data_IF_070794116395
#
_entry.id   IF_070794116395
#
_cell.length_a   1.000
_cell.length_b   1.000
_cell.length_c   1.000
_cell.angle_alpha   90.00
_cell.angle_beta   90.00
_cell.angle_gamma   90.00
#
_symmetry.space_group_name_H-M   'P 1'
#
loop_
_entity.id
_entity.type
_entity.pdbx_description
1 polymer ?
#
# COMPACT_ATOMS: atom_id res chain seq x y z
N UNK A 1 -17.42 -3.05 34.80
CA UNK A 1 -17.54 -1.75 33.51
C UNK A 1 -16.76 -2.19 32.56
N UNK A 2 -17.82 -2.16 31.54
CA UNK A 2 -17.22 -1.96 30.15
C UNK A 2 -15.96 -1.18 29.84
N UNK A 3 -14.67 -1.71 29.45
CA UNK A 3 -13.11 -1.76 29.35
C UNK A 3 -13.09 -1.35 27.38
N UNK A 4 -14.07 -0.64 27.36
CA UNK A 4 -14.05 -0.48 25.38
C UNK A 4 -12.77 0.75 25.23
N UNK A 5 -11.24 0.52 25.14
CA UNK A 5 -10.83 1.03 24.47
C UNK A 5 -11.56 1.87 23.09
N UNK A 6 -11.62 2.97 22.80
CA UNK A 6 -12.04 3.24 20.81
C UNK A 6 -10.24 3.07 20.17
N UNK A 7 -10.20 2.00 19.73
CA UNK A 7 -9.02 1.89 18.88
C UNK A 7 -9.18 2.71 17.43
N UNK A 8 -8.63 4.00 16.97
CA UNK A 8 -8.95 5.02 16.41
C UNK A 8 -8.48 4.29 15.17
N UNK A 9 -8.80 4.22 13.58
CA UNK A 9 -8.69 3.31 12.87
C UNK A 9 -7.38 4.77 12.09
N UNK A 10 -6.45 4.21 12.02
CA UNK A 10 -4.93 5.24 11.32
C UNK A 10 -5.20 4.86 9.74
N UNK A 11 -4.48 5.80 8.79
CA UNK A 11 -4.10 5.59 7.60
C UNK A 11 -4.54 4.41 6.60
N UNK A 12 -4.29 3.23 6.14
CA UNK A 12 -5.05 2.24 4.82
C UNK A 12 -6.44 1.83 6.22
N UNK A 13 -6.26 1.57 7.34
CA UNK A 13 -7.37 1.48 7.99
C UNK A 13 -8.82 2.35 7.61
N UNK A 14 -8.19 3.46 7.83
CA UNK A 14 -9.42 4.52 8.06
C UNK A 14 -9.81 5.17 6.60
N UNK A 15 -8.83 4.32 5.74
CA UNK A 15 -9.25 4.74 4.16
C UNK A 15 -10.11 3.44 3.91
N UNK A 16 -10.55 2.74 4.14
CA UNK A 16 -10.92 1.20 4.02
C UNK A 16 -12.19 1.47 4.80
N UNK A 17 -12.15 2.04 5.83
CA UNK A 17 -13.46 2.30 6.40
C UNK A 17 -13.51 1.34 7.59
N UNK A 18 -12.03 0.21 7.94
CA UNK A 18 -11.74 -0.81 8.63
C UNK A 18 -11.53 -0.49 10.33
N UNK A 19 -11.83 -0.93 11.37
CA UNK A 19 -11.10 -1.15 12.33
C UNK A 19 -10.38 -2.33 12.37
N UNK A 20 -9.24 -2.18 13.02
CA UNK A 20 -7.90 -2.99 13.18
C UNK A 20 -8.54 -4.19 13.43
N UNK A 21 -8.02 -5.13 13.41
CA UNK A 21 -8.37 -6.49 13.18
C UNK A 21 -8.17 -7.57 14.59
N UNK A 22 -8.91 -8.13 15.16
CA UNK A 22 -8.43 -8.60 16.42
C UNK A 22 -8.91 -10.31 16.71
N UNK A 23 -7.95 -10.74 16.33
CA UNK A 23 -7.67 -12.23 16.68
C UNK A 23 -8.48 -12.76 17.54
N UNK A 24 -9.30 -14.02 17.46
CA UNK A 24 -9.82 -14.81 18.37
C UNK A 24 -8.44 -16.10 19.05
N UNK A 25 -8.75 -16.76 19.93
CA UNK A 25 -7.72 -17.37 20.75
C UNK A 25 -7.57 -19.13 19.80
N UNK A 26 -9.02 -18.97 18.61
CA UNK A 26 -8.53 -20.47 18.31
C UNK A 26 -8.84 -20.12 16.61
N UNK A 27 -8.41 -18.93 15.87
CA UNK A 27 -8.56 -18.46 15.26
C UNK A 27 -7.42 -19.01 13.93
N UNK A 28 -8.32 -19.80 13.05
CA UNK A 28 -6.93 -20.15 12.31
C UNK A 28 -6.05 -19.13 11.08
N UNK A 29 -4.50 -18.95 11.73
CA UNK A 29 -3.88 -17.47 10.50
C UNK A 29 -4.03 -17.81 9.58
N UNK A 30 -4.63 -16.59 8.46
CA UNK A 30 -5.22 -16.53 7.46
C UNK A 30 -6.37 -17.15 7.24
N UNK A 31 -7.43 -17.35 7.82
CA UNK A 31 -8.70 -17.81 7.60
C UNK A 31 -9.33 -17.35 6.59
N UNK A 32 -10.62 -17.81 6.74
CA UNK A 32 -11.69 -16.94 5.94
C UNK A 32 -11.80 -15.38 6.19
N UNK A 33 -12.14 -15.05 7.84
CA UNK A 33 -12.29 -14.24 8.15
C UNK A 33 -10.85 -13.24 7.77
N UNK A 34 -10.11 -13.39 8.24
CA UNK A 34 -8.77 -12.41 7.77
C UNK A 34 -8.33 -12.31 6.51
N UNK A 35 -8.78 -12.94 5.71
CA UNK A 35 -8.27 -13.10 4.30
C UNK A 35 -9.40 -11.40 3.59
N UNK A 36 -10.76 -12.10 4.09
CA UNK A 36 -12.07 -10.61 3.61
C UNK A 36 -11.51 -9.62 4.23
N UNK A 37 -10.89 -9.16 5.52
CA UNK A 37 -10.48 -8.01 6.04
C UNK A 37 -9.42 -7.89 4.97
N UNK A 38 -7.88 -8.71 4.88
CA UNK A 38 -6.68 -7.71 3.91
C UNK A 38 -7.49 -7.68 2.48
N UNK A 39 -8.69 -8.53 1.71
CA UNK A 39 -9.04 -8.40 0.44
C UNK A 39 -9.63 -6.95 0.38
N UNK A 40 -10.95 -6.78 1.50
CA UNK A 40 -11.55 -5.28 1.49
C UNK A 40 -10.17 -3.79 1.71
N UNK A 41 -9.48 -4.35 2.39
CA UNK A 41 -8.19 -3.18 2.72
C UNK A 41 -7.69 -2.92 1.15
N UNK A 42 -6.75 -3.97 0.13
CA UNK A 42 -6.24 -4.08 -0.45
C UNK A 42 -7.49 -3.39 -1.25
N UNK A 43 -8.68 -3.52 -1.69
CA UNK A 43 -9.41 -3.27 -2.55
C UNK A 43 -9.98 -1.42 -2.64
N UNK A 44 -9.91 -0.91 -1.60
CA UNK A 44 -10.16 0.43 -0.78
C UNK A 44 -8.91 1.15 -1.46
N UNK A 45 -8.09 0.25 -0.87
CA UNK A 45 -5.94 1.19 -1.23
C UNK A 45 -6.39 1.47 -2.90
N UNK A 46 -6.57 0.19 -3.59
CA UNK A 46 -6.16 0.05 -5.19
C UNK A 46 -6.73 1.28 -5.46
N UNK A 47 -8.30 1.24 -5.50
CA UNK A 47 -9.51 2.07 -5.83
C UNK A 47 -8.89 3.47 -5.56
N UNK A 48 -8.54 4.05 -4.37
CA UNK A 48 -8.18 5.08 -3.87
C UNK A 48 -6.49 5.75 -5.04
N UNK A 49 -6.02 4.91 -4.82
CA UNK A 49 -5.19 4.97 -6.09
C UNK A 49 -5.22 5.19 -7.48
N UNK A 50 -5.81 4.53 -7.74
CA UNK A 50 -7.21 4.48 -9.47
C UNK A 50 -7.17 6.15 -9.14
N UNK A 51 -8.37 6.45 -8.54
CA UNK A 51 -9.19 7.92 -8.72
C UNK A 51 -7.51 8.42 -8.42
N UNK A 52 -6.89 8.65 -7.72
CA UNK A 52 -5.53 9.63 -7.51
C UNK A 52 -4.54 9.74 -8.91
N UNK A 53 -4.61 8.51 -9.41
CA UNK A 53 -3.69 8.39 -11.08
C UNK A 53 -4.73 9.02 -11.76
N UNK A 54 -5.82 9.44 -12.17
CA UNK A 54 -6.96 9.66 -12.49
C UNK A 54 -7.11 11.12 -12.78
N UNK A 55 -7.13 11.65 -11.35
CA UNK A 55 -7.03 13.11 -10.85
C UNK A 55 -6.07 13.49 -11.39
N UNK A 56 -4.59 12.91 -10.97
CA UNK A 56 -3.47 13.61 -11.57
C UNK A 56 -3.14 13.61 -13.07
N UNK A 57 -3.89 13.12 -13.88
CA UNK A 57 -3.75 12.40 -14.93
C UNK A 57 -4.44 13.77 -15.85
N UNK A 58 -5.64 14.27 -15.38
CA UNK A 58 -6.60 15.46 -15.62
C UNK A 58 -5.98 16.69 -15.50
N UNK A 59 -5.73 16.75 -14.17
CA UNK A 59 -4.76 18.12 -14.12
C UNK A 59 -3.48 18.34 -14.86
N UNK A 60 -2.47 17.37 -14.90
CA UNK A 60 -1.50 17.44 -16.27
C UNK A 60 -2.23 17.56 -17.73
N UNK A 61 -3.22 17.88 -18.10
CA UNK A 61 -3.83 17.57 -19.42
C UNK A 61 -4.40 19.50 -19.36
N UNK A 62 -5.23 19.73 -18.23
CA UNK A 62 -5.62 20.89 -18.28
C UNK A 62 -4.36 22.03 -18.10
N UNK A 63 -3.19 21.55 -17.48
CA UNK A 63 -2.11 22.65 -17.34
C UNK A 63 -1.34 22.54 -18.76
N UNK A 64 -1.28 21.48 -19.14
CA UNK A 64 -0.74 21.05 -20.77
C UNK A 64 -1.54 22.12 -21.61
N UNK A 65 -2.77 22.15 -21.55
CA UNK A 65 -3.50 23.29 -22.29
C UNK A 65 -3.18 24.87 -22.55
N UNK A 66 -3.02 24.97 -21.06
CA UNK A 66 -2.25 26.51 -20.71
C UNK A 66 -1.08 26.57 -21.22
N UNK A 67 -0.79 27.46 -22.09
CA UNK A 67 0.44 28.15 -22.14
C UNK A 67 1.42 28.89 -21.18
N UNK A 68 2.17 28.78 -20.50
CA UNK A 68 3.05 29.28 -18.97
C UNK A 68 3.47 30.24 -20.30
N UNK A 69 3.83 31.77 -19.67
CA UNK A 69 4.76 32.88 -19.95
C UNK A 69 6.18 32.07 -19.74
N UNK A 70 7.26 32.69 -20.71
CA UNK A 70 8.38 32.39 -20.24
C UNK A 70 9.13 32.29 -19.28
N UNK A 71 8.91 33.06 -18.11
CA UNK A 71 9.21 32.98 -16.88
C UNK A 71 8.77 31.81 -16.05
N UNK A 72 7.39 31.65 -15.95
CA UNK A 72 6.88 30.59 -15.61
C UNK A 72 7.50 29.00 -15.90
N UNK A 73 7.27 29.16 -17.06
CA UNK A 73 7.50 27.77 -18.18
C UNK A 73 8.84 26.70 -17.37
N UNK A 74 9.93 27.44 -16.64
CA UNK A 74 10.58 26.71 -15.86
C UNK A 74 10.42 25.76 -14.57
N UNK A 75 9.26 26.60 -14.00
CA UNK A 75 8.52 25.91 -12.63
C UNK A 75 7.70 24.87 -13.50
N UNK A 76 6.64 25.05 -14.10
CA UNK A 76 5.80 24.31 -14.89
C UNK A 76 6.07 23.07 -15.12
N UNK A 77 7.67 23.04 -15.77
CA UNK A 77 8.06 21.69 -16.49
C UNK A 77 8.23 21.09 -15.02
N UNK A 78 9.24 22.08 -13.69
CA UNK A 78 9.83 20.94 -12.93
C UNK A 78 8.22 19.90 -12.26
N UNK A 79 7.28 20.72 -12.09
CA UNK A 79 5.88 20.63 -11.00
C UNK A 79 5.56 19.34 -12.19
N UNK A 80 5.34 19.32 -13.66
CA UNK A 80 5.18 18.04 -14.19
C UNK A 80 6.37 17.09 -14.37
N UNK A 81 7.48 17.15 -13.95
CA UNK A 81 8.53 16.42 -13.69
C UNK A 81 8.02 15.49 -12.35
N UNK A 82 7.80 15.92 -11.26
CA UNK A 82 7.75 15.44 -9.84
C UNK A 82 6.30 14.47 -10.34
N UNK A 83 5.29 15.38 -10.95
CA UNK A 83 3.81 14.28 -10.71
C UNK A 83 4.13 13.19 -11.90
N UNK A 84 4.63 13.54 -12.82
CA UNK A 84 5.08 12.28 -13.88
C UNK A 84 5.38 10.84 -12.84
N UNK A 85 6.40 11.51 -11.96
CA UNK A 85 7.59 10.33 -11.18
C UNK A 85 6.97 9.79 -10.05
N UNK A 86 5.90 10.61 -9.46
CA UNK A 86 4.70 9.98 -8.60
C UNK A 86 3.82 9.25 -8.81
N UNK A 87 2.93 9.44 -10.19
CA UNK A 87 1.98 9.04 -10.66
C UNK A 87 3.19 7.24 -11.14
N UNK A 88 4.11 7.01 -11.75
CA UNK A 88 4.41 5.85 -12.25
C UNK A 88 5.14 5.48 -11.11
N UNK A 89 5.53 6.07 -9.83
CA UNK A 89 5.46 4.85 -8.55
C UNK A 89 3.91 4.78 -8.20
N UNK A 90 2.95 5.21 -8.40
CA UNK A 90 1.66 4.97 -7.68
C UNK A 90 1.13 3.63 -8.80
N UNK A 91 1.20 3.70 -10.13
CA UNK A 91 1.02 2.83 -10.99
C UNK A 91 1.62 1.41 -10.63
N UNK A 92 3.04 1.32 -10.33
CA UNK A 92 3.65 -0.06 -9.80
C UNK A 92 3.27 0.02 -8.41
N UNK A 93 3.09 0.52 -7.68
CA UNK A 93 2.33 0.24 -6.61
C UNK A 93 0.69 -0.24 -6.51
N UNK A 94 -0.19 0.16 -7.52
CA UNK A 94 -1.23 -0.84 -8.40
C UNK A 94 -1.03 -1.91 -8.65
N UNK A 95 -0.32 -2.05 -9.15
CA UNK A 95 0.27 -3.88 -9.90
C UNK A 95 0.51 -4.02 -8.77
N UNK A 96 1.48 -4.20 -7.53
CA UNK A 96 1.90 -4.62 -6.58
C UNK A 96 0.65 -4.98 -5.99
N UNK A 97 -0.11 -4.10 -5.56
CA UNK A 97 -1.53 -4.03 -4.90
C UNK A 97 -1.99 -5.36 -5.55
N UNK A 98 -2.15 -5.45 -7.12
CA UNK A 98 -3.58 -6.11 -7.73
C UNK A 98 -2.28 -7.83 -7.28
N UNK A 99 -1.04 -7.77 -7.64
CA UNK A 99 -0.48 -9.28 -7.40
C UNK A 99 -0.80 -9.66 -5.99
N UNK A 100 -0.73 -8.53 -4.68
CA UNK A 100 -1.23 -9.21 -3.52
C UNK A 100 -2.65 -10.22 -3.43
N UNK A 101 -3.59 -9.57 -4.25
CA UNK A 101 -4.87 -9.66 -4.03
C UNK A 101 -4.97 -10.69 -4.87
N UNK A 102 -4.48 -11.24 -6.01
CA UNK A 102 -4.14 -12.56 -6.45
C UNK A 102 -3.71 -13.55 -5.69
N UNK A 103 -2.78 -13.26 -4.52
CA UNK A 103 -1.78 -14.29 -3.71
C UNK A 103 -3.44 -14.53 -2.43
N UNK A 104 -4.21 -13.21 -2.30
CA UNK A 104 -5.65 -13.69 -1.58
C UNK A 104 -6.41 -14.83 -2.47
N UNK A 105 -6.13 -14.24 -3.35
CA UNK A 105 -7.28 -15.12 -4.02
C UNK A 105 -7.24 -17.02 -4.03
N UNK A 106 -5.59 -16.83 -4.36
CA UNK A 106 -5.04 -18.45 -4.44
C UNK A 106 -4.26 -18.89 -3.04
N UNK A 107 -4.81 -18.43 -1.75
CA UNK A 107 -5.00 -18.77 -0.82
C UNK A 107 -3.02 -18.40 -0.17
N UNK A 108 -2.12 -18.23 -0.87
CA UNK A 108 -0.86 -17.42 -0.28
C UNK A 108 -0.22 -16.30 0.08
N UNK A 109 -1.53 -15.60 0.92
CA UNK A 109 -1.24 -14.51 1.57
C UNK A 109 -1.05 -14.65 2.99
N UNK A 110 0.29 -13.62 3.29
CA UNK A 110 0.56 -13.56 5.06
C UNK A 110 1.67 -14.40 5.59
N UNK A 111 2.08 -15.31 4.23
CA UNK A 111 3.42 -15.95 5.03
C UNK A 111 4.87 -15.03 4.29
N UNK A 112 5.76 -15.22 4.65
CA UNK A 112 7.16 -14.83 4.55
C UNK A 112 7.69 -15.37 3.17
N UNK A 113 8.42 -14.68 2.49
CA UNK A 113 8.33 -15.50 1.27
C UNK A 113 10.04 -15.93 1.08
N UNK A 114 10.52 -15.64 2.34
CA UNK A 114 11.91 -16.67 2.50
C UNK A 114 12.40 -17.47 3.49
N UNK A 115 11.48 -17.00 4.46
CA UNK A 115 11.03 -18.40 5.15
C UNK A 115 10.40 -18.89 5.56
N UNK A 116 9.33 -18.50 5.13
CA UNK A 116 8.01 -19.12 5.29
C UNK A 116 6.94 -18.72 6.60
N UNK A 117 7.82 -18.28 7.39
CA UNK A 117 7.46 -18.01 8.94
C UNK A 117 5.95 -16.84 8.54
N UNK A 118 4.69 -17.22 9.61
CA UNK A 118 3.62 -15.80 9.39
C UNK A 118 4.25 -14.72 9.70
N UNK A 119 3.42 -13.53 8.74
CA UNK A 119 4.17 -11.87 9.07
C UNK A 119 2.82 -11.39 10.17
N UNK A 120 2.92 -11.16 10.69
CA UNK A 120 2.03 -10.51 12.29
C UNK A 120 0.74 -9.53 11.49
N UNK A 121 -0.09 -10.00 11.73
CA UNK A 121 -1.38 -9.26 11.22
C UNK A 121 -1.21 -8.04 11.59
N UNK A 122 -0.72 -7.24 12.63
CA UNK A 122 -0.55 -6.02 12.54
C UNK A 122 0.38 -5.03 12.03
N UNK A 123 1.42 -6.10 11.26
CA UNK A 123 2.18 -5.66 10.32
C UNK A 123 1.86 -5.32 8.87
N UNK A 124 1.08 -6.58 8.59
CA UNK A 124 0.15 -6.41 7.22
C UNK A 124 -1.03 -5.54 6.98
N UNK A 125 -1.41 -4.98 8.31
CA UNK A 125 -2.50 -3.72 8.36
C UNK A 125 -1.41 -2.71 8.04
N UNK A 126 -0.52 -2.48 8.47
CA UNK A 126 0.57 -1.17 8.04
C UNK A 126 0.82 -1.37 6.36
N UNK A 127 1.00 -2.29 6.22
CA UNK A 127 1.57 -2.70 5.47
C UNK A 127 1.45 -4.18 4.41
N UNK A 128 0.02 -4.20 3.88
CA UNK A 128 -0.69 -5.57 3.44
C UNK A 128 0.27 -5.86 2.20
N UNK A 129 0.99 -5.16 1.26
CA UNK A 129 2.09 -5.48 0.36
C UNK A 129 3.19 -6.04 0.38
N UNK A 130 3.42 -6.48 1.85
CA UNK A 130 5.18 -7.09 2.65
C UNK A 130 5.31 -8.15 2.23
N UNK A 131 6.35 -8.84 1.52
CA UNK A 131 6.36 -10.08 1.17
C UNK A 131 7.68 -10.39 1.94
N UNK A 132 8.12 -10.07 2.82
CA UNK A 132 8.73 -10.69 3.75
C UNK A 132 8.80 -10.60 5.22
N UNK A 133 9.09 -11.57 6.21
CA UNK A 133 9.08 -10.68 7.95
C UNK A 133 10.01 -9.81 8.28
N UNK A 134 9.93 -9.11 9.14
CA UNK A 134 10.42 -8.07 9.72
C UNK A 134 12.09 -8.55 9.61
N UNK A 135 12.58 -9.98 10.02
CA UNK A 135 13.99 -9.96 10.38
C UNK A 135 14.42 -10.50 8.75
N UNK A 136 13.75 -11.30 8.25
CA UNK A 136 14.15 -10.97 6.40
C UNK A 136 14.48 -10.27 6.09
N UNK A 137 13.48 -8.53 6.05
CA UNK A 137 13.58 -7.41 5.56
C UNK A 137 14.61 -6.92 6.17
N UNK A 138 14.59 -7.05 7.43
CA UNK A 138 15.85 -6.42 8.20
C UNK A 138 17.35 -6.53 7.49
N UNK A 139 17.54 -7.92 7.66
CA UNK A 139 18.42 -8.54 6.77
C UNK A 139 18.89 -8.29 5.37
N UNK A 140 17.79 -7.91 4.48
CA UNK A 140 18.10 -7.65 2.91
C UNK A 140 18.15 -6.08 3.10
N UNK A 141 17.77 -5.31 3.95
CA UNK A 141 18.42 -4.14 3.78
C UNK A 141 19.59 -3.93 4.24
N UNK A 142 20.04 -4.45 5.11
CA UNK A 142 21.71 -4.52 5.53
C UNK A 142 22.43 -4.80 4.38
N UNK A 143 21.90 -5.92 3.81
CA UNK A 143 22.90 -6.20 2.44
C UNK A 143 22.65 -5.19 1.40
N UNK A 144 21.65 -4.78 1.23
CA UNK A 144 21.84 -3.31 0.20
C UNK A 144 22.20 -2.46 0.19
N UNK A 145 22.56 -2.08 1.72
CA UNK A 145 23.25 -0.73 2.04
C UNK A 145 24.92 -1.25 2.06
N UNK A 146 25.53 -2.78 2.41
CA UNK A 146 26.82 -2.91 1.74
C UNK A 146 26.96 -3.04 0.36
N UNK A 147 25.87 -3.61 -0.25
CA UNK A 147 26.37 -3.88 -1.51
C UNK A 147 26.10 -2.54 -2.63
N UNK A 148 25.58 -1.41 -1.87
CA UNK A 148 25.53 -0.07 -2.42
C UNK A 148 26.72 0.91 -1.78
N UNK A 149 27.35 0.77 -0.65
CA UNK A 149 28.22 1.40 -0.65
C UNK A 149 29.23 1.50 -0.72
#
# INVERSE_FOLDING_TARGET
MPTGKETKSLGLLALAGLQPYEAKADEEYMGEPQMEHFRLLLKAWRNQLREEVDRTVTHMKDEAANFPDPVDRAAQEEEFSLELRTRDRERKLIKKIEKTLKRIEEDDFGFCDQCGIEIGIRRLEARPTADLCIDCKTMAEIKEKQLQG
#
